data_IF_894977801082
#
_entry.id   IF_894977801082
#
_cell.length_a   1.000
_cell.length_b   1.000
_cell.length_c   1.000
_cell.angle_alpha   90.00
_cell.angle_beta   90.00
_cell.angle_gamma   90.00
#
_symmetry.space_group_name_H-M   'P 1'
#
loop_
_entity.id
_entity.type
_entity.pdbx_description
1 polymer ?
#
# COMPACT_ATOMS: atom_id res chain seq x y z
N UNK A 1 -6.02 12.15 13.73
CA UNK A 1 -6.02 11.62 12.71
C UNK A 1 -7.00 10.26 12.55
N UNK A 2 -7.66 9.93 11.74
CA UNK A 2 -8.93 8.82 11.86
C UNK A 2 -8.30 7.47 11.50
N UNK A 3 -8.95 6.52 12.52
CA UNK A 3 -8.02 5.21 11.81
C UNK A 3 -7.90 4.67 10.89
N UNK A 4 -8.38 4.69 9.84
CA UNK A 4 -8.56 4.58 8.40
C UNK A 4 -7.72 5.17 7.41
N UNK A 5 -7.45 6.80 7.70
CA UNK A 5 -6.64 7.57 7.57
C UNK A 5 -5.12 6.81 7.72
N UNK A 6 -4.94 6.32 9.11
CA UNK A 6 -3.86 5.73 9.66
C UNK A 6 -3.36 4.62 8.93
N UNK A 7 -4.62 3.69 8.55
CA UNK A 7 -4.12 2.51 7.99
C UNK A 7 -3.59 2.82 6.55
N UNK A 8 -4.10 3.59 5.86
CA UNK A 8 -3.93 3.80 4.67
C UNK A 8 -2.54 4.12 4.30
N UNK A 9 -1.88 5.82 5.24
CA UNK A 9 -0.58 6.27 5.28
C UNK A 9 0.46 4.99 5.12
N UNK A 10 -0.04 3.46 6.33
CA UNK A 10 1.11 2.87 7.06
C UNK A 10 1.03 1.43 5.68
N UNK A 11 -0.17 1.49 4.82
CA UNK A 11 -0.04 0.80 3.29
C UNK A 11 0.92 1.58 2.33
N UNK A 12 1.07 2.81 2.53
CA UNK A 12 1.81 3.37 1.76
C UNK A 12 2.98 3.12 1.81
N UNK A 13 3.31 3.20 3.09
CA UNK A 13 4.82 3.15 3.43
C UNK A 13 5.25 1.77 3.47
N UNK A 14 4.22 0.83 2.76
CA UNK A 14 5.17 -1.04 3.29
C UNK A 14 5.21 -0.89 1.77
N UNK A 15 4.45 -0.62 0.95
CA UNK A 15 4.67 0.06 -0.68
C UNK A 15 6.24 0.11 -0.72
N UNK A 16 5.88 1.81 -0.52
CA UNK A 16 7.68 2.53 -0.54
C UNK A 16 8.62 1.20 -0.03
N UNK A 17 8.82 0.94 0.87
CA UNK A 17 9.80 -0.25 1.64
C UNK A 17 9.75 -1.53 0.94
N UNK A 18 8.50 -1.67 -0.01
CA UNK A 18 9.04 -3.39 -1.12
C UNK A 18 9.40 -2.95 -2.16
N UNK A 19 9.43 -1.12 -2.57
CA UNK A 19 9.69 -0.99 -3.57
C UNK A 19 11.29 -1.04 -3.25
N UNK A 20 12.13 -0.36 -2.71
CA UNK A 20 13.28 -0.35 -2.05
C UNK A 20 13.88 -1.41 -2.19
N UNK A 21 13.24 -2.53 -1.09
CA UNK A 21 14.05 -4.09 -0.92
C UNK A 21 13.83 -4.61 -2.13
N UNK A 22 13.31 -4.59 -2.83
CA UNK A 22 12.89 -5.25 -4.33
C UNK A 22 14.43 -5.08 -5.33
N UNK A 23 14.38 -3.38 -5.62
CA UNK A 23 15.91 -3.04 -5.97
C UNK A 23 16.68 -3.69 -5.61
N UNK A 24 17.17 -3.46 -4.39
CA UNK A 24 18.20 -4.10 -3.42
C UNK A 24 18.03 -5.78 -3.50
N UNK A 25 17.25 -6.34 -3.80
CA UNK A 25 17.15 -8.09 -3.81
C UNK A 25 17.76 -8.39 -5.21
N UNK A 26 16.85 -7.38 -5.88
CA UNK A 26 18.00 -7.64 -7.82
C UNK A 26 19.09 -7.37 -7.92
N UNK A 27 19.63 -5.90 -7.25
CA UNK A 27 21.00 -5.90 -7.54
C UNK A 27 22.10 -6.69 -6.28
N UNK A 28 21.48 -7.03 -5.45
CA UNK A 28 22.50 -8.19 -4.91
C UNK A 28 22.15 -9.95 -5.12
N UNK A 29 20.93 -9.87 -6.57
CA UNK A 29 21.40 -11.21 -7.48
C UNK A 29 20.28 -12.01 -6.21
N UNK A 30 19.34 -11.73 -5.25
CA UNK A 30 18.78 -12.69 -4.28
C UNK A 30 17.54 -12.95 -4.59
N UNK A 31 17.00 -11.94 -5.83
CA UNK A 31 15.85 -12.19 -6.46
C UNK A 31 16.32 -11.85 -7.92
N UNK A 32 15.22 -12.44 -8.68
CA UNK A 32 15.02 -12.21 -10.20
C UNK A 32 14.43 -11.43 -10.44
N UNK A 33 14.17 -10.11 -11.00
CA UNK A 33 12.53 -9.19 -11.34
C UNK A 33 11.24 -10.08 -11.72
N UNK A 34 11.36 -11.13 -12.10
CA UNK A 34 9.96 -12.11 -12.13
C UNK A 34 9.63 -12.59 -10.69
N UNK A 35 10.60 -13.07 -9.97
CA UNK A 35 9.94 -13.17 -8.66
C UNK A 35 9.66 -12.13 -7.77
N UNK A 36 10.19 -10.74 -8.04
CA UNK A 36 9.77 -9.51 -7.90
C UNK A 36 8.45 -9.93 -7.86
N UNK A 37 8.35 -9.46 -9.36
CA UNK A 37 6.96 -9.41 -9.91
C UNK A 37 5.84 -10.37 -9.49
N UNK A 38 6.06 -11.33 -9.38
CA UNK A 38 5.03 -12.71 -8.26
C UNK A 38 4.51 -11.86 -6.98
N UNK A 39 5.72 -11.35 -6.03
CA UNK A 39 4.89 -10.66 -4.90
C UNK A 39 4.09 -9.47 -5.02
N UNK A 40 4.45 -9.16 -6.26
CA UNK A 40 3.30 -7.63 -6.74
C UNK A 40 1.79 -7.70 -6.34
N UNK A 41 0.70 -8.68 -6.82
CA UNK A 41 -0.24 -8.91 -6.47
C UNK A 41 -0.62 -8.68 -5.28
N UNK A 42 0.27 -9.67 -4.27
CA UNK A 42 0.43 -9.60 -2.74
C UNK A 42 -0.07 -8.44 -2.32
N UNK A 43 0.97 -7.67 -2.45
CA UNK A 43 1.18 -5.77 -2.31
C UNK A 43 0.08 -4.88 -2.86
N UNK A 44 -0.44 -5.15 -4.18
CA UNK A 44 -1.02 -4.61 -4.70
C UNK A 44 -2.76 -4.62 -3.90
N UNK A 45 -2.71 -5.64 -3.50
CA UNK A 45 -4.05 -5.80 -2.92
C UNK A 45 -4.40 -5.20 -1.54
N UNK A 46 -3.65 -4.97 -0.85
CA UNK A 46 -3.20 -3.72 0.25
C UNK A 46 -3.07 -2.56 -0.07
N UNK A 47 -3.01 -2.10 -0.93
CA UNK A 47 -2.60 -0.71 -2.13
C UNK A 47 -4.29 -0.11 -1.96
N UNK A 48 -5.34 -1.82 -2.32
CA UNK A 48 -6.25 -1.42 -3.28
C UNK A 48 -7.74 -1.52 -2.11
N UNK A 49 -7.35 -2.53 -0.94
CA UNK A 49 -8.08 -2.10 0.12
C UNK A 49 -7.88 -1.02 1.19
N UNK A 50 -6.53 -0.40 1.43
CA UNK A 50 -6.14 0.84 2.17
C UNK A 50 -6.74 1.79 1.27
N UNK A 51 -6.64 1.93 0.24
CA UNK A 51 -7.18 3.33 -0.82
C UNK A 51 -9.27 3.15 -0.98
N UNK A 52 -9.55 1.61 -0.92
CA UNK A 52 -11.21 2.06 -0.37
C UNK A 52 -11.39 1.81 0.98
N UNK A 53 -10.39 1.73 2.02
CA UNK A 53 -10.88 2.36 3.82
C UNK A 53 -10.64 3.60 3.31
N UNK A 54 -9.71 4.16 2.75
CA UNK A 54 -9.37 5.90 2.66
C UNK A 54 -10.70 6.75 2.18
N UNK A 55 -11.14 5.89 1.28
CA UNK A 55 -13.01 6.91 0.45
C UNK A 55 -13.74 6.42 1.15
N UNK A 56 -14.02 5.36 1.74
CA UNK A 56 -14.91 5.08 3.07
C UNK A 56 -15.14 6.07 4.47
N UNK A 57 -13.57 6.33 4.51
CA UNK A 57 -13.51 7.34 5.59
C UNK A 57 -13.60 8.93 4.76
N UNK A 58 -13.02 9.42 3.81
CA UNK A 58 -13.20 10.30 3.45
C UNK A 58 -15.03 10.91 2.81
N UNK A 59 -16.12 9.67 2.56
CA UNK A 59 -17.23 9.79 2.13
C UNK A 59 -17.59 9.81 3.80
N UNK A 60 -17.52 9.57 4.87
CA UNK A 60 -17.81 9.14 6.54
C UNK A 60 -17.83 11.03 6.79
N UNK A 61 -16.81 11.69 6.22
CA UNK A 61 -16.63 13.01 6.64
C UNK A 61 -17.30 14.03 5.97
N UNK A 62 -18.01 13.65 4.80
CA UNK A 62 -18.93 14.57 3.67
C UNK A 62 -19.83 14.91 4.35
N UNK A 63 -20.65 14.10 5.48
CA UNK A 63 -21.97 14.05 5.57
C UNK A 63 -22.47 15.49 6.92
N UNK A 64 -21.91 16.13 7.28
CA UNK A 64 -21.67 16.52 8.29
C UNK A 64 -22.00 18.50 8.30
N UNK A 65 -21.70 18.49 6.80
CA UNK A 65 -22.34 19.98 6.66
C UNK A 65 -23.87 20.44 6.27
N UNK A 66 -24.66 20.18 7.01
CA UNK A 66 -25.96 20.43 6.39
C UNK A 66 -26.48 21.39 7.30
#
# INVERSE_FOLDING_TARGET
MNPATIATVNALIEIGVFAFKSIKAVQNGDKTPEQIRAEWPAIAAKLDDAWAAWEAAGKSTGKNNG
#
